data_IF_514738788040
#
_entry.id   IF_514738788040
#
_cell.length_a   1.000
_cell.length_b   1.000
_cell.length_c   1.000
_cell.angle_alpha   90.00
_cell.angle_beta   90.00
_cell.angle_gamma   90.00
#
_symmetry.space_group_name_H-M   'P 1'
#
loop_
_entity.id
_entity.type
_entity.pdbx_description
1 polymer ?
#
# COMPACT_ATOMS: atom_id res chain seq x y z
N UNK A 1 -15.66 9.33 -8.64
CA UNK A 1 -16.92 7.76 -7.97
C UNK A 1 -16.16 6.72 -7.75
N UNK A 2 -16.80 5.58 -7.04
CA UNK A 2 -16.76 5.21 -5.77
C UNK A 2 -15.83 3.79 -6.03
N UNK A 3 -15.42 3.74 -4.86
CA UNK A 3 -14.54 2.48 -4.50
C UNK A 3 -15.84 1.13 -4.57
N UNK A 4 -15.69 -0.08 -4.99
CA UNK A 4 -16.51 -1.09 -4.90
C UNK A 4 -15.97 -2.21 -3.85
N UNK A 5 -16.99 -2.46 -3.11
CA UNK A 5 -16.66 -3.44 -2.06
C UNK A 5 -17.91 -4.49 -1.67
N UNK A 6 -18.02 -5.55 -0.77
CA UNK A 6 -18.79 -6.24 -0.39
C UNK A 6 -19.81 -5.41 0.80
N UNK A 7 -20.98 -5.47 0.62
CA UNK A 7 -21.79 -4.70 0.91
C UNK A 7 -22.06 -4.64 2.88
N UNK A 8 -21.42 -5.55 3.10
CA UNK A 8 -21.09 -5.89 4.68
C UNK A 8 -20.00 -5.71 5.06
N UNK A 9 -18.83 -4.95 4.31
CA UNK A 9 -17.09 -4.61 4.71
C UNK A 9 -17.57 -3.72 5.78
N UNK A 10 -17.07 -4.01 6.94
CA UNK A 10 -17.15 -3.11 8.18
C UNK A 10 -16.53 -1.81 7.82
N UNK A 11 -15.66 -1.93 6.83
CA UNK A 11 -15.04 -0.30 6.53
C UNK A 11 -16.14 0.46 6.23
N UNK A 12 -17.08 -0.17 4.93
CA UNK A 12 -18.22 0.43 3.83
C UNK A 12 -18.54 1.75 4.99
N UNK A 13 -19.07 1.24 5.87
CA UNK A 13 -20.35 2.26 7.22
C UNK A 13 -19.41 3.24 7.58
N UNK A 14 -17.79 3.37 8.10
CA UNK A 14 -16.93 4.19 8.33
C UNK A 14 -17.02 5.08 7.18
N UNK A 15 -16.07 4.79 6.10
CA UNK A 15 -15.81 5.64 4.96
C UNK A 15 -17.25 6.59 4.71
N UNK A 16 -18.65 6.06 4.29
CA UNK A 16 -19.63 6.71 3.91
C UNK A 16 -19.84 7.86 5.41
N UNK A 17 -19.65 7.50 6.47
CA UNK A 17 -19.24 8.40 7.22
C UNK A 17 -18.88 9.53 7.31
N UNK A 18 -17.50 8.91 6.80
CA UNK A 18 -16.44 10.35 6.30
C UNK A 18 -16.97 10.94 5.09
N UNK A 19 -18.15 10.97 4.29
CA UNK A 19 -18.31 11.48 3.36
C UNK A 19 -18.06 10.67 2.40
N UNK A 20 -17.12 9.33 1.80
CA UNK A 20 -16.70 8.74 1.08
C UNK A 20 -17.70 7.61 0.01
N UNK A 21 -17.77 7.98 -1.00
CA UNK A 21 -19.14 7.84 -2.37
C UNK A 21 -18.01 6.19 -1.82
N UNK A 22 -19.46 4.96 -1.45
CA UNK A 22 -19.22 3.35 -1.44
C UNK A 22 -19.71 3.04 -2.48
N UNK A 23 -19.86 2.00 -3.41
CA UNK A 23 -20.86 1.66 -4.01
C UNK A 23 -20.82 -0.04 -3.71
N UNK A 24 -22.14 -0.51 -3.43
CA UNK A 24 -22.17 -1.84 -3.78
C UNK A 24 -22.50 -2.28 -4.97
N UNK A 25 -22.48 -3.71 -4.89
CA UNK A 25 -22.33 -4.47 -5.96
C UNK A 25 -23.89 -4.47 -7.33
N UNK A 26 -25.26 -4.30 -6.25
CA UNK A 26 -26.20 -4.15 -7.12
C UNK A 26 -26.11 -2.99 -7.79
N UNK A 27 -25.58 -1.48 -7.34
CA UNK A 27 -25.64 -0.72 -8.02
C UNK A 27 -24.56 -0.39 -9.19
N UNK A 28 -23.45 -0.91 -8.77
CA UNK A 28 -22.71 -1.10 -9.79
C UNK A 28 -22.84 -1.98 -10.89
N UNK A 29 -23.61 -3.07 -11.24
CA UNK A 29 -23.84 -3.70 -12.33
C UNK A 29 -24.83 -3.21 -12.99
N UNK A 30 -25.64 -1.71 -12.77
CA UNK A 30 -26.54 -0.71 -13.45
C UNK A 30 -25.46 0.32 -14.34
N UNK A 31 -23.86 0.09 -13.96
CA UNK A 31 -23.28 1.33 -14.69
C UNK A 31 -22.52 0.61 -16.15
N UNK A 32 -22.59 0.66 -17.12
CA UNK A 32 -21.71 0.67 -18.44
C UNK A 32 -20.55 1.15 -18.25
N UNK A 33 -19.51 0.72 -17.27
CA UNK A 33 -18.05 0.99 -16.71
C UNK A 33 -17.50 0.23 -16.12
N UNK A 34 -15.96 -0.31 -16.82
CA UNK A 34 -15.14 -1.26 -16.68
C UNK A 34 -14.50 -0.57 -15.39
N UNK A 35 -15.03 -1.48 -14.43
CA UNK A 35 -13.89 -0.91 -12.87
C UNK A 35 -12.71 -1.53 -13.16
N UNK A 36 -11.59 -0.51 -12.17
CA UNK A 36 -10.35 -0.86 -12.15
C UNK A 36 -10.21 -2.16 -11.20
N UNK A 37 -9.53 -3.35 -11.38
CA UNK A 37 -9.14 -4.34 -10.45
C UNK A 37 -8.33 -4.24 -9.52
N UNK A 38 -8.40 -4.16 -8.15
CA UNK A 38 -7.05 -3.94 -7.45
C UNK A 38 -7.17 -5.56 -6.55
N UNK A 39 -6.10 -5.83 -6.50
CA UNK A 39 -5.45 -6.93 -5.70
C UNK A 39 -5.16 -6.18 -4.77
N UNK A 40 -5.15 -6.66 -2.99
CA UNK A 40 -4.52 -6.24 -1.78
C UNK A 40 -4.04 -7.44 -0.91
N UNK A 41 -2.84 -7.31 -1.32
CA UNK A 41 -2.41 -8.29 -0.16
C UNK A 41 -1.70 -7.88 1.64
N UNK A 42 -3.02 -7.86 2.13
CA UNK A 42 -2.73 -7.44 2.87
C UNK A 42 -1.96 -8.18 4.49
N UNK A 43 -1.24 -8.07 4.81
CA UNK A 43 0.22 -8.54 5.61
C UNK A 43 -0.05 -8.04 7.09
N UNK A 44 -0.97 -7.14 7.09
CA UNK A 44 -0.83 -6.00 8.73
C UNK A 44 -1.20 -7.20 9.68
N UNK A 45 -0.88 -7.35 10.90
CA UNK A 45 -1.87 -8.40 12.00
C UNK A 45 -3.27 -7.34 12.05
N UNK A 46 -3.24 -6.27 11.89
CA UNK A 46 -4.59 -5.07 12.04
C UNK A 46 -5.77 -5.14 10.46
N UNK A 47 -6.05 -5.99 10.02
CA UNK A 47 -6.43 -6.09 9.32
C UNK A 47 -7.58 -5.13 8.39
N UNK A 48 -8.80 -5.24 9.61
CA UNK A 48 -9.48 -4.38 9.55
C UNK A 48 -9.17 -2.53 9.63
N UNK A 49 -8.07 -2.05 10.16
CA UNK A 49 -7.32 -0.88 10.00
C UNK A 49 -7.17 -0.47 8.77
N UNK A 50 -6.77 -1.59 8.49
CA UNK A 50 -5.44 -1.42 7.25
C UNK A 50 -6.29 -1.41 5.87
N UNK A 51 -7.31 -2.28 5.92
CA UNK A 51 -8.61 -2.12 4.82
C UNK A 51 -8.78 -0.75 4.60
N UNK A 52 -9.26 0.20 5.72
CA UNK A 52 -10.09 1.27 5.64
C UNK A 52 -9.01 2.14 5.44
N UNK A 53 -7.54 1.92 5.78
CA UNK A 53 -6.61 3.46 5.16
C UNK A 53 -6.67 2.89 3.56
N UNK A 54 -6.66 1.73 3.47
CA UNK A 54 -6.48 1.75 2.01
C UNK A 54 -7.79 2.45 0.56
N UNK A 55 -8.20 1.72 1.37
CA UNK A 55 -9.53 1.92 0.80
C UNK A 55 -10.10 3.36 0.75
N UNK A 56 -9.76 4.09 1.75
CA UNK A 56 -10.12 5.60 1.88
C UNK A 56 -8.63 6.18 1.07
N UNK A 57 -7.75 5.52 0.77
CA UNK A 57 -6.65 6.26 -0.18
C UNK A 57 -7.02 6.00 -1.61
N UNK A 58 -7.56 4.88 -1.77
CA UNK A 58 -8.19 4.80 -3.20
C UNK A 58 -9.48 5.56 -3.56
N UNK A 59 -9.68 5.53 -2.95
CA UNK A 59 -11.23 6.44 -3.14
C UNK A 59 -11.09 8.00 -3.35
N UNK A 60 -10.21 8.54 -3.36
CA UNK A 60 -10.32 9.72 -3.89
C UNK A 60 -9.40 9.97 -5.34
N UNK A 61 -10.05 8.90 -6.00
CA UNK A 61 -10.28 9.30 -7.48
C UNK A 61 -11.43 9.38 -8.23
N UNK A 62 -11.65 9.75 -9.38
CA UNK A 62 -12.71 9.67 -10.36
C UNK A 62 -12.89 8.18 -10.59
N UNK A 63 -11.91 7.21 -10.91
CA UNK A 63 -12.25 5.51 -11.19
C UNK A 63 -12.70 4.90 -10.79
N UNK A 64 -13.46 3.94 -11.04
CA UNK A 64 -13.99 2.68 -10.17
C UNK A 64 -13.36 2.23 -9.90
N UNK A 65 -13.04 1.36 -8.48
CA UNK A 65 -12.09 0.73 -8.62
C UNK A 65 -12.95 -0.42 -7.55
N UNK A 66 -12.43 -1.83 -7.93
CA UNK A 66 -13.06 -3.18 -7.22
C UNK A 66 -11.93 -4.09 -6.54
N UNK A 67 -11.86 -3.89 -5.22
CA UNK A 67 -11.03 -4.17 -4.41
C UNK A 67 -11.06 -5.51 -4.52
N UNK A 68 -10.21 -6.75 -4.17
CA UNK A 68 -10.12 -7.73 -3.55
C UNK A 68 -9.04 -8.08 -2.21
N UNK A 69 -8.99 -8.54 -1.24
CA UNK A 69 -8.15 -8.43 -0.44
C UNK A 69 -7.81 -10.53 -0.41
N UNK A 70 -6.92 -10.16 -0.34
CA UNK A 70 -5.43 -11.61 -0.32
C UNK A 70 -4.91 -11.88 0.74
N UNK A 71 -5.36 -12.74 1.92
CA UNK A 71 -4.21 -13.38 2.70
C UNK A 71 -3.18 -14.23 2.51
N UNK A 72 -2.29 -14.63 3.06
CA UNK A 72 -1.37 -15.94 2.45
C UNK A 72 -2.33 -17.16 3.83
N UNK A 73 -2.23 -18.11 2.31
CA UNK A 73 -2.46 -19.25 2.92
C UNK A 73 -1.59 -20.04 3.80
N UNK A 74 -0.22 -20.00 4.36
CA UNK A 74 0.31 -20.20 4.71
C UNK A 74 0.99 -19.43 6.27
N UNK A 75 0.54 -18.40 6.76
CA UNK A 75 -0.36 -17.90 8.07
C UNK A 75 -1.26 -17.57 8.63
N UNK A 76 -1.74 -18.34 9.80
CA UNK A 76 -2.54 -17.78 10.80
C UNK A 76 -2.73 -16.69 11.00
N UNK A 77 -3.25 -15.82 10.69
CA UNK A 77 -3.94 -14.45 11.55
C UNK A 77 -4.53 -14.36 13.23
N UNK A 78 -3.62 -14.13 14.11
CA UNK A 78 -3.91 -13.82 15.27
C UNK A 78 -4.79 -12.98 15.90
N UNK A 79 -4.83 -11.65 15.09
CA UNK A 79 -5.45 -10.56 14.90
C UNK A 79 -6.90 -10.03 14.76
N UNK A 80 -6.83 -10.76 13.34
CA UNK A 80 -8.42 -10.98 12.73
C UNK A 80 -9.15 -12.53 13.03
N UNK A 81 -10.52 -12.34 12.79
CA UNK A 81 -11.20 -13.09 13.27
C UNK A 81 -11.49 -14.28 11.80
N UNK A 82 -11.55 -15.64 12.09
CA UNK A 82 -11.89 -16.44 10.79
C UNK A 82 -12.95 -15.94 10.34
N UNK A 83 -14.01 -15.63 10.97
CA UNK A 83 -15.08 -15.22 10.46
C UNK A 83 -14.84 -14.04 9.16
N UNK A 84 -14.38 -12.97 9.58
CA UNK A 84 -14.29 -11.83 8.54
C UNK A 84 -13.07 -12.52 7.61
N UNK A 85 -11.45 -13.17 7.96
CA UNK A 85 -11.19 -13.58 6.65
C UNK A 85 -11.98 -14.33 5.52
N UNK A 86 -12.71 -15.25 6.14
CA UNK A 86 -13.00 -16.21 5.13
C UNK A 86 -14.55 -15.40 4.60
N UNK A 87 -14.98 -14.16 4.75
CA UNK A 87 -16.07 -13.66 3.99
C UNK A 87 -15.75 -12.60 3.59
N UNK A 88 -13.96 -12.12 3.50
CA UNK A 88 -14.11 -10.96 2.97
C UNK A 88 -12.55 -10.95 2.07
N UNK A 89 -12.00 -12.03 2.34
CA UNK A 89 -10.12 -12.57 2.16
C UNK A 89 -10.43 -13.45 1.12
N UNK A 90 -9.24 -13.62 0.08
CA UNK A 90 -9.27 -15.01 -0.84
C UNK A 90 -7.79 -15.55 -1.03
N UNK A 91 -7.27 -16.38 -1.14
CA UNK A 91 -5.86 -17.30 -0.83
C UNK A 91 -5.47 -16.61 -2.38
N UNK A 92 -4.52 -16.80 -2.55
CA UNK A 92 -3.44 -16.49 -3.43
C UNK A 92 -3.86 -17.47 -4.53
N UNK A 93 -4.14 -19.24 -4.29
CA UNK A 93 -4.73 -19.98 -4.76
C UNK A 93 -6.44 -19.36 -5.44
N UNK A 94 -7.03 -19.11 -5.28
CA UNK A 94 -8.25 -18.54 -5.81
C UNK A 94 -7.93 -17.12 -6.72
N UNK A 95 -6.76 -16.51 -6.91
CA UNK A 95 -6.83 -15.47 -7.38
C UNK A 95 -5.72 -15.47 -8.24
N UNK A 96 -5.06 -16.77 -8.28
CA UNK A 96 -3.72 -16.65 -9.56
C UNK A 96 -4.13 -16.91 -10.76
N UNK A 97 -5.56 -17.34 -11.15
CA UNK A 97 -5.35 -17.38 -12.76
C UNK A 97 -6.73 -16.16 -13.11
N UNK A 98 -6.34 -15.05 -12.21
CA UNK A 98 -7.26 -13.73 -13.00
C UNK A 98 -6.18 -12.98 -13.24
N UNK A 99 -6.27 -11.51 -14.10
CA UNK A 99 -5.32 -10.57 -13.89
C UNK A 99 -6.38 -9.67 -13.30
N UNK A 100 -5.33 -9.09 -12.40
CA UNK A 100 -5.66 -7.53 -12.02
C UNK A 100 -5.20 -6.37 -12.49
N UNK A 101 -5.32 -5.22 -12.74
CA UNK A 101 -4.82 -3.97 -13.04
C UNK A 101 -4.24 -3.33 -12.47
N UNK A 102 -4.09 -3.75 -10.41
CA UNK A 102 -2.86 -3.48 -10.50
C UNK A 102 -3.03 -4.36 -8.99
N UNK A 103 -2.12 -4.28 -8.04
CA UNK A 103 -1.46 -5.19 -7.27
C UNK A 103 -0.89 -4.35 -5.78
N UNK A 104 -1.30 -4.54 -4.64
CA UNK A 104 -1.06 -3.81 -3.08
C UNK A 104 -0.25 -4.96 -2.40
N UNK A 105 0.60 -4.87 -2.32
CA UNK A 105 1.71 -5.83 -1.02
C UNK A 105 1.65 -4.12 0.43
N UNK A 106 1.19 -4.84 1.16
CA UNK A 106 1.59 -4.01 2.12
C UNK A 106 2.52 -4.12 3.26
N UNK A 107 2.77 -3.13 3.92
CA UNK A 107 3.62 -3.62 5.63
C UNK A 107 3.57 -5.03 6.01
N UNK A 108 3.85 -5.36 6.90
CA UNK A 108 4.01 -6.27 7.62
C UNK A 108 5.09 -6.12 9.10
N UNK A 109 4.72 -6.81 10.17
CA UNK A 109 5.70 -6.27 11.07
C UNK A 109 6.83 -7.54 11.34
N UNK A 110 7.38 -7.73 10.79
CA UNK A 110 8.34 -9.02 10.30
C UNK A 110 10.18 -8.54 10.05
N UNK A 111 9.99 -6.69 10.10
CA UNK A 111 10.98 -6.57 9.73
C UNK A 111 12.32 -6.99 10.32
N UNK A 112 12.34 -7.37 11.69
CA UNK A 112 13.59 -7.64 12.57
C UNK A 112 14.08 -9.56 12.21
N UNK A 113 12.96 -10.16 11.52
CA UNK A 113 13.46 -11.72 10.97
C UNK A 113 14.39 -11.68 9.42
N UNK A 114 14.99 -12.02 9.12
CA UNK A 114 15.72 -12.31 7.90
C UNK A 114 14.31 -12.62 6.96
N UNK A 115 14.21 -12.35 5.82
CA UNK A 115 13.37 -12.67 4.59
C UNK A 115 12.87 -14.10 4.80
N UNK A 116 13.72 -15.10 4.96
CA UNK A 116 13.73 -16.41 4.50
C UNK A 116 13.08 -17.13 5.83
N UNK A 117 13.03 -16.39 6.86
CA UNK A 117 13.10 -16.44 7.89
C UNK A 117 11.49 -16.76 8.58
N UNK A 118 10.44 -15.87 7.89
CA UNK A 118 9.30 -15.42 7.52
C UNK A 118 8.52 -16.63 7.16
N UNK A 119 7.40 -17.04 7.88
CA UNK A 119 6.76 -18.03 7.32
C UNK A 119 5.59 -18.12 6.36
N UNK A 120 5.33 -16.94 5.36
CA UNK A 120 4.84 -16.69 4.50
C UNK A 120 6.03 -15.96 2.71
N UNK A 121 7.14 -16.50 3.52
CA UNK A 121 7.99 -15.86 2.43
C UNK A 121 7.96 -16.24 1.18
N UNK A 122 7.75 -17.81 1.26
CA UNK A 122 7.79 -18.51 -0.54
C UNK A 122 6.32 -18.34 -0.94
N UNK A 123 5.29 -17.81 -0.60
CA UNK A 123 4.52 -17.71 -0.98
C UNK A 123 4.40 -16.09 -1.29
N UNK A 124 4.55 -15.29 -0.53
CA UNK A 124 4.90 -14.09 -1.04
C UNK A 124 5.92 -13.93 -2.71
N UNK A 125 6.83 -14.72 -2.39
CA UNK A 125 8.27 -14.82 -3.68
C UNK A 125 7.31 -15.08 -4.85
N UNK A 126 6.22 -15.94 -4.62
CA UNK A 126 5.16 -16.60 -5.70
C UNK A 126 4.33 -15.29 -5.99
N UNK A 127 3.54 -14.73 -5.28
CA UNK A 127 2.87 -13.35 -5.48
C UNK A 127 3.76 -12.43 -6.14
N UNK A 128 4.96 -12.00 -6.04
CA UNK A 128 5.76 -11.48 -6.59
C UNK A 128 5.72 -11.89 -7.83
N UNK A 129 6.46 -12.77 -8.40
CA UNK A 129 6.79 -13.84 -9.62
C UNK A 129 5.07 -13.64 -10.26
N UNK A 130 4.36 -13.95 -9.76
CA UNK A 130 3.22 -14.29 -10.56
C UNK A 130 2.85 -12.18 -11.22
N UNK A 131 2.74 -11.72 -10.22
CA UNK A 131 2.56 -9.67 -10.85
C UNK A 131 2.99 -9.65 -11.78
N UNK A 132 4.30 -10.12 -12.07
CA UNK A 132 5.13 -9.58 -13.59
C UNK A 132 4.28 -9.86 -14.66
N UNK A 133 3.55 -10.76 -14.41
CA UNK A 133 2.62 -11.09 -15.70
C UNK A 133 1.10 -11.08 -16.20
N UNK A 134 0.77 -10.84 -14.75
CA UNK A 134 -0.64 -10.73 -14.67
C UNK A 134 -1.06 -9.29 -13.47
N UNK A 135 -0.31 -8.43 -13.57
CA UNK A 135 -0.73 -7.22 -12.82
C UNK A 135 -0.23 -6.09 -13.63
N UNK A 136 -0.14 -5.03 -13.92
CA UNK A 136 -0.60 -4.06 -14.80
C UNK A 136 0.96 -3.24 -13.99
N UNK A 137 0.20 -2.91 -12.42
CA UNK A 137 1.35 -2.13 -11.73
C UNK A 137 1.51 -2.67 -10.48
N UNK A 138 2.46 -2.77 -9.55
CA UNK A 138 2.24 -3.52 -8.42
C UNK A 138 2.88 -2.20 -7.38
N UNK A 139 2.10 -2.05 -6.38
CA UNK A 139 2.47 -0.63 -5.11
C UNK A 139 2.82 -1.71 -4.13
N UNK A 140 4.30 -1.66 -3.30
CA UNK A 140 4.57 -2.75 -2.50
C UNK A 140 4.81 -0.90 -1.04
N UNK A 141 4.59 -1.44 -0.25
CA UNK A 141 4.53 -0.79 1.54
C UNK A 141 5.36 -1.23 2.23
N UNK A 142 6.01 -0.20 2.49
CA UNK A 142 6.62 -0.34 3.83
C UNK A 142 7.84 -1.68 4.01
N UNK A 143 7.42 -2.68 4.74
CA UNK A 143 7.84 -4.15 4.84
C UNK A 143 7.87 -4.73 3.26
N UNK A 144 6.91 -4.97 2.51
CA UNK A 144 6.50 -4.90 1.72
C UNK A 144 7.37 -4.38 -0.13
N UNK A 145 7.80 -3.30 0.58
CA UNK A 145 8.56 -2.58 -0.25
C UNK A 145 10.14 -2.63 -0.49
N UNK A 146 10.53 -2.92 0.70
CA UNK A 146 11.85 -4.05 1.12
C UNK A 146 11.75 -5.00 0.66
N UNK A 147 11.52 -5.58 0.85
CA UNK A 147 10.92 -7.11 0.45
C UNK A 147 10.61 -7.19 -0.82
N UNK A 148 9.67 -6.70 -1.77
CA UNK A 148 10.26 -6.13 -3.14
C UNK A 148 11.68 -6.25 -3.91
N UNK A 149 11.85 -5.10 -3.08
CA UNK A 149 13.32 -4.54 -3.70
C UNK A 149 14.39 -5.84 -3.75
N UNK A 150 14.15 -6.41 -2.38
CA UNK A 150 15.22 -7.79 -2.36
C UNK A 150 14.88 -8.62 -3.56
N UNK A 151 13.37 -9.09 -3.35
CA UNK A 151 13.32 -9.96 -3.91
C UNK A 151 13.72 -10.09 -5.86
N UNK A 152 12.62 -8.76 -6.12
CA UNK A 152 13.13 -8.83 -7.55
C UNK A 152 14.86 -7.87 -7.87
N UNK A 153 15.48 -7.18 -6.79
CA UNK A 153 16.64 -6.16 -7.30
C UNK A 153 17.94 -7.06 -6.58
N UNK A 154 17.61 -8.21 -5.26
CA UNK A 154 18.66 -8.50 -5.03
C UNK A 154 19.44 -7.31 -3.54
N UNK A 155 18.51 -6.15 -3.65
CA UNK A 155 18.84 -5.18 -2.55
C UNK A 155 18.94 -5.34 -1.17
N UNK A 156 19.19 -5.85 -0.21
CA UNK A 156 19.17 -6.47 1.29
C UNK A 156 18.57 -5.16 2.14
N UNK A 157 17.79 -5.12 3.19
CA UNK A 157 17.49 -4.44 4.10
C UNK A 157 18.56 -4.14 5.11
N UNK A 158 19.02 -3.05 6.07
CA UNK A 158 19.90 -2.51 7.02
C UNK A 158 19.16 -2.60 8.22
N UNK A 159 19.57 -3.15 9.46
CA UNK A 159 19.06 -2.89 10.57
C UNK A 159 19.65 -1.44 10.76
N UNK A 160 18.66 -0.43 11.37
CA UNK A 160 18.79 0.60 12.01
C UNK A 160 19.44 0.83 13.44
N UNK A 161 19.81 1.43 14.28
CA UNK A 161 20.35 1.69 15.46
C UNK A 161 18.99 1.64 16.29
N UNK A 162 17.88 2.89 15.99
CA UNK A 162 16.68 2.67 17.20
C UNK A 162 15.39 3.04 15.84
N UNK A 163 14.35 2.84 16.33
CA UNK A 163 13.03 2.32 15.38
C UNK A 163 12.74 3.81 14.78
N UNK A 164 12.80 4.32 13.60
CA UNK A 164 12.48 5.03 12.79
C UNK A 164 10.92 5.67 13.07
N UNK A 165 10.45 6.22 14.15
CA UNK A 165 9.12 6.15 14.15
C UNK A 165 8.77 7.60 14.16
N UNK A 166 7.64 8.23 13.69
CA UNK A 166 7.38 9.53 13.71
C UNK A 166 6.59 10.50 12.10
N UNK A 167 6.84 11.46 11.77
CA UNK A 167 6.57 12.03 10.25
C UNK A 167 7.68 12.92 9.73
N UNK A 168 8.10 12.10 8.96
CA UNK A 168 8.92 12.76 8.10
C UNK A 168 8.99 13.78 7.28
N UNK A 169 9.86 14.91 6.76
CA UNK A 169 10.00 15.66 5.84
C UNK A 169 10.89 14.77 4.36
N UNK A 170 10.16 14.77 3.54
CA UNK A 170 10.53 14.48 2.32
C UNK A 170 10.77 15.02 1.15
N UNK A 171 11.65 15.27 0.48
CA UNK A 171 12.33 15.86 -0.86
C UNK A 171 11.91 15.16 -2.11
N UNK A 172 11.04 15.83 -3.26
CA UNK A 172 10.66 15.62 -4.46
C UNK A 172 12.15 15.46 -4.77
N UNK A 173 12.92 14.39 -5.71
CA UNK A 173 14.39 14.74 -6.42
C UNK A 173 13.90 14.46 -7.93
N UNK A 174 12.81 13.71 -8.95
CA UNK A 174 12.47 13.85 -9.96
C UNK A 174 10.82 14.33 -10.01
N UNK A 175 10.79 15.75 -10.47
CA UNK A 175 9.36 16.28 -10.70
C UNK A 175 8.60 15.48 -12.15
N UNK A 176 9.37 15.22 -12.95
CA UNK A 176 9.27 15.01 -14.39
C UNK A 176 8.28 13.54 -14.62
N UNK A 177 8.44 12.83 -13.52
CA UNK A 177 7.72 11.35 -13.23
C UNK A 177 6.46 11.40 -13.20
N UNK A 178 5.62 11.24 -13.38
CA UNK A 178 4.07 11.38 -13.42
C UNK A 178 3.09 10.86 -12.43
N UNK A 179 4.18 9.73 -11.07
CA UNK A 179 3.95 9.72 -10.10
C UNK A 179 4.15 10.53 -8.78
N UNK A 180 4.36 11.42 -8.97
CA UNK A 180 4.88 12.61 -8.18
C UNK A 180 4.27 13.96 -9.02
N UNK A 181 3.17 13.52 -9.59
CA UNK A 181 2.83 15.57 -10.12
C UNK A 181 1.69 15.37 -9.41
N UNK A 182 2.17 17.19 -8.77
CA UNK A 182 1.02 17.80 -8.02
C UNK A 182 1.65 17.82 -6.44
N UNK A 183 3.09 17.02 -6.35
CA UNK A 183 3.59 16.72 -5.07
C UNK A 183 3.91 18.53 -4.95
N UNK A 184 4.21 19.03 -3.93
CA UNK A 184 5.10 20.13 -3.26
C UNK A 184 7.05 19.78 -3.38
N UNK A 185 7.50 20.72 -3.17
CA UNK A 185 8.99 20.35 -3.44
C UNK A 185 9.19 19.21 -2.24
N UNK A 186 8.74 19.59 -1.07
CA UNK A 186 8.54 18.77 0.36
C UNK A 186 7.50 18.54 0.69
N UNK A 187 7.27 17.24 1.24
CA UNK A 187 6.23 16.85 2.08
C UNK A 187 6.25 15.89 3.10
N UNK A 188 5.39 15.46 3.96
CA UNK A 188 5.73 14.90 4.86
C UNK A 188 5.04 13.41 4.70
N UNK A 189 5.29 12.12 5.28
CA UNK A 189 5.53 11.04 5.53
C UNK A 189 5.37 10.29 6.59
N UNK A 190 4.55 9.55 7.38
CA UNK A 190 4.78 9.00 8.14
C UNK A 190 5.74 7.38 8.18
N UNK A 191 6.55 7.41 9.19
CA UNK A 191 7.55 5.82 9.08
C UNK A 191 7.17 5.23 10.69
N UNK A 192 6.99 4.11 10.45
CA UNK A 192 7.24 3.11 11.30
C UNK A 192 7.78 1.76 11.27
N UNK A 193 9.28 1.74 11.18
CA UNK A 193 9.91 0.94 10.98
C UNK A 193 11.49 0.48 11.74
N UNK A 194 12.18 -0.55 12.21
CA UNK A 194 13.21 -1.20 12.27
C UNK A 194 14.70 -1.18 11.32
N UNK A 195 13.98 -0.99 9.88
CA UNK A 195 15.33 -1.20 9.18
C UNK A 195 14.81 -0.67 8.20
N UNK A 196 16.08 -0.14 6.81
CA UNK A 196 16.08 0.65 6.15
C UNK A 196 16.52 -0.05 4.74
N UNK A 197 16.27 0.39 3.38
CA UNK A 197 17.32 -0.13 2.17
C UNK A 197 18.36 0.94 2.31
N UNK A 198 19.26 0.92 1.74
CA UNK A 198 20.66 1.94 1.06
C UNK A 198 20.62 2.46 -0.17
N UNK A 199 20.86 4.28 -0.10
CA UNK A 199 20.46 4.76 -1.32
C UNK A 199 21.46 4.05 -2.58
N UNK A 200 22.59 3.78 -2.09
CA UNK A 200 23.78 3.49 -3.24
C UNK A 200 23.34 2.05 -3.58
N UNK A 201 22.70 1.25 -2.72
CA UNK A 201 22.00 0.01 -3.08
C UNK A 201 21.50 -0.09 -4.70
N UNK A 202 20.13 1.16 -4.41
CA UNK A 202 19.44 1.40 -5.29
C UNK A 202 19.65 1.90 -6.66
N UNK A 203 20.35 2.96 -6.26
CA UNK A 203 21.54 3.29 -7.46
C UNK A 203 22.38 2.33 -8.12
N UNK A 204 22.99 1.26 -7.50
CA UNK A 204 23.52 0.40 -8.79
C UNK A 204 22.44 -0.19 -10.10
N UNK A 205 21.00 -0.43 -9.36
CA UNK A 205 20.19 -0.87 -10.29
C UNK A 205 19.74 0.04 -11.58
N UNK A 206 20.06 0.29 -12.65
CA UNK A 206 19.85 0.99 -13.74
C UNK A 206 18.29 1.22 -14.24
N UNK A 207 17.51 0.14 -13.55
CA UNK A 207 16.21 0.39 -14.06
C UNK A 207 15.22 1.23 -13.00
N UNK A 208 16.06 1.57 -11.50
CA UNK A 208 15.23 2.37 -10.59
C UNK A 208 15.97 3.63 -10.50
N UNK A 209 14.44 4.16 -10.55
CA UNK A 209 14.22 5.47 -10.06
C UNK A 209 14.29 6.00 -8.88
N UNK A 210 14.99 6.76 -7.91
CA UNK A 210 14.49 7.04 -6.97
C UNK A 210 13.75 8.62 -6.95
N UNK A 211 12.50 8.81 -6.27
CA UNK A 211 11.42 10.28 -6.47
C UNK A 211 11.20 10.80 -5.42
N UNK A 212 11.28 10.18 -4.29
CA UNK A 212 11.46 10.91 -3.06
C UNK A 212 12.33 10.64 -2.25
N UNK A 213 12.84 11.34 -1.02
CA UNK A 213 14.03 11.07 -0.17
C UNK A 213 13.85 11.99 1.07
N UNK A 214 14.22 11.40 2.35
CA UNK A 214 14.46 12.35 3.50
C UNK A 214 16.12 12.51 4.07
N UNK A 215 16.76 13.73 4.84
CA UNK A 215 17.60 13.47 5.09
C UNK A 215 18.03 12.42 6.44
N UNK A 216 16.65 12.92 7.21
CA UNK A 216 16.64 11.45 8.28
C UNK A 216 16.07 10.15 8.26
N UNK A 217 15.02 10.62 7.27
CA UNK A 217 14.63 8.68 6.96
C UNK A 217 14.82 8.24 5.34
N UNK A 218 16.45 8.65 4.98
CA UNK A 218 16.48 8.02 3.94
C UNK A 218 15.34 8.05 2.70
N UNK A 219 15.65 7.08 1.59
CA UNK A 219 14.74 7.09 0.64
C UNK A 219 13.19 6.71 0.91
N UNK A 220 12.58 7.15 0.33
CA UNK A 220 10.86 7.22 0.67
C UNK A 220 10.20 6.51 -0.90
N UNK A 221 10.73 7.05 -1.97
CA UNK A 221 9.89 6.73 -3.23
C UNK A 221 11.18 6.42 -4.13
N UNK A 222 10.98 5.11 -4.96
CA UNK A 222 11.28 4.10 -5.69
C UNK A 222 10.28 3.53 -6.64
N UNK A 223 10.71 3.91 -8.00
CA UNK A 223 9.97 3.25 -8.68
C UNK A 223 10.39 2.89 -9.99
N UNK A 224 10.35 1.52 -10.71
CA UNK A 224 11.33 1.09 -12.30
C UNK A 224 11.06 1.71 -12.94
N UNK A 225 11.51 1.47 -13.94
CA UNK A 225 11.29 2.49 -15.48
C UNK A 225 10.14 2.29 -16.36
N UNK A 226 9.44 0.89 -15.90
CA UNK A 226 8.65 0.72 -16.72
C UNK A 226 7.07 1.56 -15.80
N UNK A 227 7.08 1.22 -14.79
CA UNK A 227 6.00 1.83 -13.50
C UNK A 227 5.49 0.69 -13.12
N UNK A 228 5.78 -0.70 -13.47
CA UNK A 228 4.85 -1.61 -13.15
C UNK A 228 5.40 -2.35 -11.86
N UNK A 229 6.63 -1.32 -11.00
CA UNK A 229 6.95 -1.70 -9.71
C UNK A 229 7.32 -0.36 -8.81
N UNK A 230 6.57 -0.20 -8.15
CA UNK A 230 6.07 0.93 -6.84
C UNK A 230 6.71 0.44 -5.70
N UNK A 231 8.24 1.35 -4.64
CA UNK A 231 8.42 1.00 -3.74
C UNK A 231 8.21 2.16 -2.77
N UNK A 232 7.15 2.00 -1.90
CA UNK A 232 7.46 2.99 -0.74
C UNK A 232 7.73 2.26 0.98
N UNK A 233 8.70 3.50 1.16
CA UNK A 233 8.98 2.51 2.31
C UNK A 233 8.53 3.97 3.68
N UNK A 234 7.31 3.96 3.69
CA UNK A 234 6.89 4.68 4.73
C UNK A 234 5.00 3.92 4.38
N UNK A 235 4.22 5.03 5.64
CA UNK A 235 2.97 4.83 5.20
C UNK A 235 1.96 5.92 4.89
N UNK A 236 2.35 6.18 3.44
CA UNK A 236 1.18 7.34 3.25
C UNK A 236 -0.61 7.21 3.24
N UNK A 237 -0.89 5.99 3.79
CA UNK A 237 -2.25 5.31 3.89
C UNK A 237 -2.50 5.79 5.47
N UNK A 238 -1.43 5.84 6.48
CA UNK A 238 -1.64 5.53 8.18
C UNK A 238 -2.79 6.74 8.38
N UNK A 239 -3.83 6.27 9.02
CA UNK A 239 -4.44 7.54 9.94
C UNK A 239 -3.99 8.20 10.84
N UNK A 240 -4.90 9.46 10.99
CA UNK A 240 -3.98 10.65 12.27
C UNK A 240 -3.67 10.01 13.67
N UNK A 241 -4.28 8.30 14.50
CA UNK A 241 -4.17 7.82 15.48
C UNK A 241 -3.19 6.77 15.20
N UNK A 242 -2.64 6.12 13.94
CA UNK A 242 -2.10 5.03 13.61
C UNK A 242 -0.56 5.30 14.64
N UNK A 243 -0.06 5.78 14.53
CA UNK A 243 1.09 5.89 15.24
C UNK A 243 0.43 6.46 16.84
N UNK A 244 -0.10 7.02 17.05
CA UNK A 244 -0.09 7.07 18.48
C UNK A 244 -0.84 5.65 19.22
N UNK A 245 -1.51 5.11 18.58
CA UNK A 245 -1.94 3.35 18.76
C UNK A 245 -0.75 2.69 19.09
N UNK A 246 0.55 2.72 18.05
CA UNK A 246 1.20 2.03 18.19
C UNK A 246 2.09 2.52 19.53
N UNK A 247 2.33 3.85 19.57
CA UNK A 247 3.11 4.27 20.68
C UNK A 247 2.79 3.79 21.88
N UNK A 248 1.14 3.78 22.12
CA UNK A 248 0.42 3.50 23.36
C UNK A 248 0.65 1.98 23.57
N UNK A 249 0.67 0.92 22.73
CA UNK A 249 0.88 -0.10 22.78
C UNK A 249 2.02 -0.58 22.73
N UNK A 250 2.91 -0.15 22.40
CA UNK A 250 4.05 -0.62 22.64
C UNK A 250 4.64 -0.35 24.00
N UNK A 251 4.43 1.26 24.41
CA UNK A 251 4.53 1.97 25.81
C UNK A 251 4.11 0.74 27.18
N UNK A 252 2.89 0.65 26.68
CA UNK A 252 1.96 -0.68 27.51
C UNK A 252 2.52 -2.24 27.92
N UNK A 253 3.46 -2.32 27.06
CA UNK A 253 4.32 -3.85 26.63
C UNK A 253 5.38 -3.41 27.44
N UNK A 254 5.94 -2.05 28.40
CA UNK A 254 7.05 -1.97 28.67
C UNK A 254 8.15 -1.95 27.29
N UNK A 255 7.85 -2.04 26.17
CA UNK A 255 9.10 -1.74 25.02
C UNK A 255 10.24 -0.10 25.22
N UNK A 256 11.05 -0.51 25.11
CA UNK A 256 11.47 0.88 24.71
C UNK A 256 10.99 1.54 23.76
N UNK A 257 10.40 2.50 23.78
CA UNK A 257 9.67 2.94 22.58
C UNK A 257 9.93 5.08 22.73
N UNK A 258 10.34 5.71 22.04
CA UNK A 258 10.46 7.29 22.02
C UNK A 258 8.96 7.81 21.64
N UNK A 259 9.02 8.83 21.76
CA UNK A 259 7.87 9.86 21.17
C UNK A 259 7.75 9.62 19.90
N UNK A 260 7.13 9.64 18.58
CA UNK A 260 6.79 9.46 17.50
C UNK A 260 7.24 11.17 16.73
N UNK A 261 8.16 11.41 16.58
CA UNK A 261 8.53 12.53 15.86
C UNK A 261 8.10 13.13 14.59
N UNK A 262 7.87 14.55 15.03
CA UNK A 262 6.98 15.54 14.16
C UNK A 262 5.69 14.97 14.34
N UNK A 263 4.81 14.67 15.29
CA UNK A 263 3.65 14.13 15.14
C UNK A 263 2.73 14.83 16.41
N UNK A 264 3.18 14.98 17.48
CA UNK A 264 2.36 15.28 18.72
C UNK A 264 2.55 17.56 18.52
N UNK A 265 1.80 18.11 19.15
CA UNK A 265 2.08 19.28 19.13
C UNK A 265 2.97 19.85 20.46
N UNK A 266 4.08 20.33 20.46
CA UNK A 266 4.53 20.67 21.81
C UNK A 266 5.54 19.24 22.05
N UNK A 267 5.53 18.02 21.40
CA UNK A 267 5.87 17.03 22.02
C UNK A 267 5.17 16.42 23.13
N UNK A 268 3.56 16.81 22.93
CA UNK A 268 2.73 16.45 23.81
C UNK A 268 1.83 15.71 23.67
N UNK A 269 1.68 13.88 24.15
CA UNK A 269 1.02 13.19 23.32
C UNK A 269 -0.64 13.14 24.20
N UNK A 270 -0.55 14.60 25.01
CA UNK A 270 -2.28 14.56 25.56
C UNK A 270 -2.60 15.26 24.62
N UNK A 271 -2.19 15.93 23.38
CA UNK A 271 -2.74 16.60 22.65
C UNK A 271 -3.04 15.71 21.29
N UNK A 272 -4.04 16.26 20.19
CA UNK A 272 -4.52 15.59 19.40
C UNK A 272 -2.96 15.51 18.31
N UNK A 273 -2.63 14.62 17.89
CA UNK A 273 -1.68 14.64 16.70
C UNK A 273 -2.06 15.48 15.35
N UNK A 274 -0.97 15.83 15.03
CA UNK A 274 -1.14 16.83 13.93
C UNK A 274 -1.44 15.77 12.26
N UNK A 275 -2.22 15.85 11.59
CA UNK A 275 -1.95 15.09 10.46
C UNK A 275 -1.76 16.42 9.02
N UNK A 276 -0.83 15.84 8.22
CA UNK A 276 0.27 16.65 7.89
C UNK A 276 0.56 15.99 6.82
N UNK A 277 -0.37 14.44 5.87
CA UNK A 277 0.69 13.63 4.74
C UNK A 277 -0.58 12.94 4.27
N UNK A 278 -1.88 13.10 4.85
CA UNK A 278 -2.71 12.77 3.69
C UNK A 278 -3.01 13.38 2.23
N UNK A 279 -2.62 14.94 2.04
CA UNK A 279 -2.96 15.13 0.70
C UNK A 279 -2.33 14.69 0.18
N UNK A 280 -0.54 14.62 0.14
CA UNK A 280 0.03 13.82 -0.38
C UNK A 280 -0.11 12.39 -0.90
N UNK A 281 -0.37 11.63 0.32
CA UNK A 281 -0.58 10.31 0.59
C UNK A 281 -1.93 9.96 -0.51
N UNK A 282 -3.16 11.01 -0.46
CA UNK A 282 -4.05 10.70 -1.65
C UNK A 282 -3.50 11.21 -3.42
N UNK A 283 -2.67 11.94 -3.27
CA UNK A 283 -2.35 12.57 -4.47
C UNK A 283 -1.44 10.79 -4.98
N UNK A 284 -0.60 10.30 -4.29
CA UNK A 284 0.25 9.06 -4.53
C UNK A 284 -0.94 8.22 -5.20
N UNK A 285 -1.59 7.94 -4.40
CA UNK A 285 -2.54 6.48 -4.61
C UNK A 285 -3.14 7.39 -6.14
N UNK A 286 -4.16 8.42 -6.16
CA UNK A 286 -4.62 9.32 -7.31
C UNK A 286 -3.56 9.01 -8.21
N UNK A 287 -2.14 9.44 -8.28
CA UNK A 287 -1.53 9.57 -9.50
C UNK A 287 -1.26 7.92 -9.79
N UNK A 288 -0.71 6.88 -9.24
CA UNK A 288 -0.67 5.33 -9.08
C UNK A 288 -1.55 4.99 -10.14
N UNK A 289 -2.95 5.00 -9.66
CA UNK A 289 -4.57 4.55 -10.69
C UNK A 289 -4.18 5.34 -11.87
N UNK A 290 -4.41 6.59 -11.63
CA UNK A 290 -4.38 6.69 -13.30
C UNK A 290 -3.19 6.99 -14.00
N UNK A 291 -1.89 7.02 -13.96
CA UNK A 291 -1.15 6.64 -14.73
C UNK A 291 -0.29 5.33 -15.01
N UNK A 292 -0.61 4.59 -13.99
CA UNK A 292 0.46 3.30 -13.85
C UNK A 292 -0.63 1.91 -13.96
N UNK A 293 -1.56 1.99 -13.87
CA UNK A 293 -2.89 1.36 -14.09
C UNK A 293 -3.72 1.74 -14.64
N UNK A 294 -4.47 2.59 -14.61
CA UNK A 294 -5.39 2.95 -15.68
C UNK A 294 -5.33 3.22 -17.12
N UNK A 295 -3.96 3.83 -17.25
CA UNK A 295 -3.59 4.27 -18.36
C UNK A 295 -2.73 3.37 -18.48
N UNK A 296 -2.03 2.30 -18.42
CA UNK A 296 -1.48 1.17 -18.89
C UNK A 296 -1.98 -0.02 -18.99
N UNK A 297 -3.15 -0.10 -18.78
CA UNK A 297 -3.76 -1.58 -18.49
C UNK A 297 -4.65 -1.60 -20.19
N UNK A 298 -4.34 -2.75 -20.70
CA UNK A 298 -4.76 -3.14 -22.23
C UNK A 298 -6.30 -2.89 -22.36
N UNK A 299 -6.49 -2.44 -22.91
CA UNK A 299 -7.82 -2.19 -23.83
C UNK A 299 -7.93 -3.08 -24.46
N UNK A 300 -8.73 -3.95 -24.32
CA UNK A 300 -9.06 -4.99 -25.70
C UNK A 300 -10.91 -4.96 -25.76
N UNK A 301 -10.63 -4.15 -26.52
CA UNK A 301 -12.33 -3.99 -27.35
C UNK A 301 -12.70 -5.12 -27.88
N UNK A 302 -13.55 -5.77 -27.17
CA UNK A 302 -14.70 -7.16 -27.32
C UNK A 302 -15.11 -6.68 -28.17
N UNK A 303 -14.69 -7.39 -29.65
CA UNK A 303 -15.59 -6.94 -31.03
C UNK A 303 -17.00 -7.50 -30.82
N UNK A 304 -17.78 -6.51 -30.99
CA UNK A 304 -19.06 -7.26 -30.87
C UNK A 304 -19.68 -8.07 -31.77
N UNK A 305 -18.83 -8.28 -32.96
CA UNK A 305 -19.05 -9.73 -33.90
C UNK A 305 -18.76 -10.77 -33.35
N UNK A 306 -17.86 -10.90 -32.56
CA UNK A 306 -17.73 -12.32 -31.70
C UNK A 306 -18.78 -12.92 -30.52
N UNK A 307 -19.74 -11.70 -30.55
CA UNK A 307 -20.51 -12.05 -29.61
C UNK A 307 -22.10 -12.81 -30.28
N UNK A 308 -22.08 -12.58 -31.52
CA UNK A 308 -23.22 -13.30 -33.03
C UNK A 308 -22.73 -14.47 -33.64
N UNK A 309 -21.60 -14.31 -33.70
CA UNK A 309 -20.83 -15.90 -34.17
C UNK A 309 -21.13 -16.95 -33.55
N UNK A 310 -21.92 -17.45 -32.74
CA UNK A 310 -21.90 -18.96 -32.20
C UNK A 310 -23.77 -19.04 -32.00
#
# INVERSE_FOLDING_TARGET
MPIRTQSDLPAKEILERENIFVMDENRAMHQDIRPISIAIVNLMPLKEDTELQILRSLSNTPLQVDVSFVTPASHESTHTSMSHLNKFYQTFDEIKNHNFDGLIITGAPVELMEYEEVDYWEEICEIMEWSKTHVTSTLHLCWGAQAGLYYHYGIPKKMLDAKMFGVYRHKVMNRRVPLVRGFDDYFYAPHSRHTEVCREDIEKQEDLLILAESEEAGVFLVINKTGSQIFVMGHPEYDRLTLHKEYVRDRDKGLAIDLPVNYYPEDDPQQKPMLQWRSHGNILYANWLNYYVYQQTPYEFINTEDIYAN
#
